data_IF_087388662437
#
_entry.id   IF_087388662437
#
_cell.length_a   1.000
_cell.length_b   1.000
_cell.length_c   1.000
_cell.angle_alpha   90.00
_cell.angle_beta   90.00
_cell.angle_gamma   90.00
#
_symmetry.space_group_name_H-M   'P 1'
#
loop_
_entity.id
_entity.type
_entity.pdbx_description
1 polymer ?
#
# COMPACT_ATOMS: atom_id res chain seq x y z
N UNK A 1 3.61 5.32 -1.58
CA UNK A 1 5.01 4.54 -1.39
C UNK A 1 5.66 3.46 -1.15
N UNK A 2 5.53 4.19 0.31
CA UNK A 2 6.52 3.11 1.19
C UNK A 2 6.41 2.00 1.31
N UNK A 3 5.36 1.46 1.42
CA UNK A 3 4.58 0.00 1.42
C UNK A 3 4.87 -0.73 0.10
N UNK A 4 4.74 -0.06 -0.97
CA UNK A 4 5.32 -0.92 -2.27
C UNK A 4 6.75 -1.04 -2.17
N UNK A 5 7.85 0.03 -1.74
CA UNK A 5 9.23 0.08 -1.32
C UNK A 5 9.50 -1.59 -0.56
N UNK A 6 8.05 -2.31 0.24
CA UNK A 6 8.39 -2.77 1.07
C UNK A 6 8.40 -4.51 0.62
N UNK A 7 7.25 -4.55 -1.06
CA UNK A 7 6.62 -5.31 -1.68
C UNK A 7 7.45 -6.67 -1.88
N UNK A 8 8.64 -5.88 -2.68
CA UNK A 8 10.14 -6.71 -2.89
C UNK A 8 11.05 -7.12 -1.92
N UNK A 9 11.14 -6.52 -0.84
CA UNK A 9 11.52 -7.14 0.47
C UNK A 9 10.92 -8.15 1.13
N UNK A 10 9.97 -7.92 1.05
CA UNK A 10 9.10 -8.83 1.96
C UNK A 10 8.51 -10.15 0.90
N UNK A 11 8.63 -9.67 -0.28
CA UNK A 11 7.85 -11.15 -1.19
C UNK A 11 8.44 -12.31 -0.89
N UNK A 12 9.21 -12.80 -0.45
CA UNK A 12 9.69 -14.59 -0.24
C UNK A 12 9.48 -14.51 1.29
N UNK A 13 8.95 -13.72 2.13
CA UNK A 13 8.83 -13.59 3.40
C UNK A 13 7.70 -13.49 4.12
N UNK A 14 6.77 -15.00 4.61
CA UNK A 14 5.36 -15.33 5.24
C UNK A 14 5.13 -14.96 6.20
N UNK A 15 4.31 -14.38 6.86
CA UNK A 15 3.81 -14.24 8.32
C UNK A 15 4.34 -12.27 8.34
N UNK A 16 4.63 -12.03 7.44
CA UNK A 16 4.81 -10.15 7.27
C UNK A 16 3.53 -9.79 6.76
N UNK A 17 2.84 -8.69 6.73
CA UNK A 17 1.77 -7.87 6.82
C UNK A 17 1.99 -6.18 6.98
N UNK A 18 2.19 -5.62 6.10
CA UNK A 18 2.07 -4.00 5.84
C UNK A 18 1.32 -3.19 5.80
N UNK A 19 0.96 -1.81 6.65
CA UNK A 19 0.14 -1.08 6.25
C UNK A 19 0.58 0.22 6.67
N UNK A 20 0.70 1.09 5.73
CA UNK A 20 0.95 2.62 5.60
C UNK A 20 -0.54 3.02 5.34
N UNK A 21 -0.78 4.49 6.17
CA UNK A 21 -1.91 5.36 5.87
C UNK A 21 -2.04 6.81 6.36
N UNK A 22 -2.53 7.50 5.90
CA UNK A 22 -2.38 8.96 6.47
C UNK A 22 -3.59 8.68 7.45
N UNK A 23 -3.68 9.48 8.51
CA UNK A 23 -4.86 9.61 9.35
C UNK A 23 -5.63 10.52 8.53
N UNK A 24 -5.70 11.53 7.72
CA UNK A 24 -6.86 12.45 7.40
C UNK A 24 -7.89 11.68 6.30
N UNK A 25 -7.05 10.56 5.96
CA UNK A 25 -8.01 9.77 4.86
C UNK A 25 -7.03 9.33 3.34
N UNK A 26 -6.33 10.39 3.15
CA UNK A 26 -5.87 10.49 1.55
C UNK A 26 -4.25 10.80 1.86
N UNK A 27 -3.63 9.30 1.65
CA UNK A 27 -2.09 9.66 1.07
C UNK A 27 -1.98 10.34 -0.66
N UNK A 28 -1.70 11.56 -0.52
CA UNK A 28 -1.63 12.68 -1.87
C UNK A 28 -3.11 12.36 -2.40
N UNK A 29 -2.60 12.79 -3.33
CA UNK A 29 -3.68 12.92 -4.71
C UNK A 29 -4.48 14.15 -5.10
N UNK A 30 -6.13 14.20 -5.51
CA UNK A 30 -6.78 15.58 -5.74
C UNK A 30 -7.37 16.32 -4.47
N UNK A 31 -7.47 15.30 -3.51
CA UNK A 31 -8.14 15.81 -2.89
C UNK A 31 -9.67 15.07 -2.61
N UNK A 32 -9.87 14.54 -3.28
CA UNK A 32 -11.47 13.31 -3.60
C UNK A 32 -11.85 12.53 -2.47
N UNK A 33 -12.70 12.85 -1.73
CA UNK A 33 -12.89 11.68 -0.78
C UNK A 33 -12.87 10.34 -1.38
N UNK A 34 -12.55 9.81 -2.34
CA UNK A 34 -12.53 8.36 -2.95
C UNK A 34 -10.76 8.50 -2.75
N UNK A 35 -10.03 9.17 -2.58
CA UNK A 35 -8.72 9.12 -2.50
C UNK A 35 -8.16 8.01 -1.69
N UNK A 36 -7.27 7.31 -1.96
CA UNK A 36 -6.85 5.93 -1.01
C UNK A 36 -6.01 6.71 -0.07
N UNK A 37 -6.16 6.43 1.38
CA UNK A 37 -5.25 6.63 2.64
C UNK A 37 -4.28 6.26 2.70
N UNK A 38 -3.82 5.41 2.15
CA UNK A 38 -2.67 4.63 1.83
C UNK A 38 -2.87 2.98 1.07
N UNK A 39 -1.73 2.05 1.85
CA UNK A 39 -1.67 0.85 0.92
C UNK A 39 -1.79 -0.43 1.89
N UNK A 40 -1.97 -1.43 1.48
CA UNK A 40 -1.41 -2.83 2.72
C UNK A 40 -0.81 -3.60 1.83
N UNK A 41 -0.22 -4.49 2.34
CA UNK A 41 0.97 -5.05 1.80
C UNK A 41 1.21 -6.97 2.65
N UNK A 42 0.14 -7.88 1.84
CA UNK A 42 0.41 -9.27 2.53
C UNK A 42 0.60 -10.42 1.57
N UNK A 43 1.51 -11.65 2.16
CA UNK A 43 1.05 -12.35 0.62
C UNK A 43 0.14 -12.94 -0.41
N UNK A 44 -1.84 -12.27 0.04
CA UNK A 44 -2.51 -12.43 -1.30
C UNK A 44 -1.73 -10.82 -2.56
N UNK A 45 -1.23 -9.97 -1.59
CA UNK A 45 -1.14 -8.69 -2.54
C UNK A 45 0.68 -9.32 -3.72
N UNK A 46 1.69 -10.20 -2.90
CA UNK A 46 2.36 -10.87 -3.08
C UNK A 46 1.97 -11.97 -4.46
N UNK A 47 1.13 -12.76 -3.87
CA UNK A 47 0.30 -13.49 -5.18
C UNK A 47 -0.47 -13.29 -6.21
N UNK A 48 -0.95 -11.49 -5.68
CA UNK A 48 -1.18 -10.91 -6.89
C UNK A 48 -0.40 -10.26 -8.03
N UNK A 49 0.59 -9.49 -7.34
CA UNK A 49 1.80 -8.89 -7.82
C UNK A 49 2.36 -10.45 -8.81
N UNK A 50 2.51 -11.39 -8.37
CA UNK A 50 3.16 -12.32 -9.19
C UNK A 50 2.29 -13.03 -10.52
N UNK A 51 0.92 -12.65 -10.16
CA UNK A 51 0.35 -13.35 -11.01
C UNK A 51 -0.09 -12.50 -12.42
N UNK A 52 -0.20 -10.89 -11.97
CA UNK A 52 -0.32 -9.83 -13.19
C UNK A 52 1.03 -9.54 -13.49
N UNK A 53 2.47 -10.21 -12.97
CA UNK A 53 3.96 -10.01 -13.42
C UNK A 53 3.96 -8.87 -12.97
N UNK A 54 3.43 -8.00 -12.20
CA UNK A 54 3.63 -6.61 -11.91
C UNK A 54 5.46 -6.91 -11.51
N UNK A 55 6.14 -5.45 -11.69
CA UNK A 55 6.96 -5.55 -11.06
C UNK A 55 7.48 -4.34 -10.33
N UNK A 56 7.44 -4.70 -9.02
CA UNK A 56 7.03 -3.63 -7.58
C UNK A 56 8.52 -2.09 -7.87
N UNK A 57 9.59 -2.69 -8.52
CA UNK A 57 10.82 -1.30 -8.77
C UNK A 57 10.39 -0.70 -9.90
N UNK A 58 10.22 -1.03 -10.80
CA UNK A 58 9.47 0.07 -11.71
C UNK A 58 8.15 0.62 -11.57
N UNK A 59 7.11 0.63 -10.97
CA UNK A 59 5.82 1.16 -10.71
C UNK A 59 6.74 2.20 -9.22
N UNK A 60 7.97 1.94 -8.38
CA UNK A 60 8.23 2.74 -7.47
C UNK A 60 9.09 3.78 -8.15
N UNK A 61 9.98 3.45 -9.08
CA UNK A 61 10.83 4.30 -9.72
C UNK A 61 10.34 5.15 -10.61
N UNK A 62 8.69 4.79 -11.09
CA UNK A 62 7.94 5.98 -11.42
C UNK A 62 7.05 6.63 -10.59
N UNK A 63 7.16 6.74 -9.44
CA UNK A 63 6.18 7.51 -8.49
C UNK A 63 4.66 6.83 -8.87
N UNK A 64 4.52 5.53 -8.79
CA UNK A 64 2.72 5.13 -9.65
C UNK A 64 2.58 4.00 -8.64
N UNK A 65 2.99 4.13 -7.16
CA UNK A 65 2.30 3.30 -5.95
C UNK A 65 0.85 2.88 -6.07
N UNK A 66 0.15 4.10 -6.98
CA UNK A 66 -1.42 3.84 -6.61
C UNK A 66 -2.16 3.22 -7.76
N UNK A 67 -1.27 2.96 -8.79
CA UNK A 67 -1.59 1.89 -9.98
C UNK A 67 -1.45 0.76 -9.46
N UNK A 68 -0.31 0.39 -8.81
CA UNK A 68 0.26 -0.69 -8.70
C UNK A 68 -0.54 -1.47 -7.38
N UNK A 69 -1.30 -0.65 -6.74
CA UNK A 69 -2.04 -1.44 -5.55
C UNK A 69 -3.54 -1.07 -6.18
N UNK A 70 -3.99 -0.17 -7.28
CA UNK A 70 -4.76 -0.76 -7.60
C UNK A 70 -5.19 -1.86 -8.59
N UNK A 71 -3.88 -2.48 -9.16
CA UNK A 71 -4.38 -3.58 -9.68
C UNK A 71 -4.19 -4.67 -8.45
N UNK A 72 -3.30 -4.78 -7.82
CA UNK A 72 -3.29 -5.91 -7.00
C UNK A 72 -4.78 -6.01 -6.02
N UNK A 73 -5.68 -4.43 -5.72
CA UNK A 73 -6.63 -4.32 -4.89
C UNK A 73 -6.64 -4.19 -3.29
N UNK A 74 -5.20 -3.68 -3.24
CA UNK A 74 -4.95 -3.50 -1.78
C UNK A 74 -4.53 -2.26 -1.21
N UNK A 75 -5.17 -1.38 -1.96
CA UNK A 75 -5.47 0.49 -1.37
C UNK A 75 -6.42 0.10 -0.35
N UNK A 76 -5.73 0.99 0.96
CA UNK A 76 -6.69 1.52 2.35
C UNK A 76 -7.50 2.21 1.52
N UNK A 77 -8.61 2.09 1.25
CA UNK A 77 -9.60 3.06 1.66
C UNK A 77 -10.30 3.76 3.26
N UNK A 78 -10.32 4.34 3.09
CA UNK A 78 -11.36 5.27 4.90
C UNK A 78 -12.06 5.61 4.78
N UNK A 79 -12.12 6.86 3.13
CA UNK A 79 -13.00 8.05 3.64
C UNK A 79 -12.38 9.09 4.23
N UNK A 80 -12.89 9.70 4.10
CA UNK A 80 -12.23 12.00 4.90
C UNK A 80 -12.33 11.34 6.32
N UNK A 81 -11.65 10.88 7.21
CA UNK A 81 -11.60 10.80 8.49
C UNK A 81 -11.82 11.86 9.48
N UNK A 82 -11.51 13.22 8.99
CA UNK A 82 -12.10 14.55 9.68
C UNK A 82 -10.96 15.01 10.90
N UNK A 83 -9.89 13.95 11.15
CA UNK A 83 -8.77 14.63 11.83
C UNK A 83 -7.15 13.92 11.15
N UNK A 84 -6.45 15.04 11.25
CA UNK A 84 -4.98 14.85 11.12
C UNK A 84 -3.83 14.78 12.21
N UNK A 85 -3.43 13.44 12.54
CA UNK A 85 -2.03 13.42 13.31
C UNK A 85 -1.14 12.62 12.80
N UNK A 86 -0.93 13.31 11.41
CA UNK A 86 0.34 12.53 9.99
C UNK A 86 -0.25 11.20 9.53
N UNK A 87 1.22 10.20 9.29
CA UNK A 87 0.89 9.21 8.88
C UNK A 87 1.26 8.04 10.38
N UNK A 88 0.45 6.85 9.97
CA UNK A 88 0.68 5.28 10.44
C UNK A 88 1.14 4.57 10.31
N UNK A 89 2.25 4.02 10.35
CA UNK A 89 2.72 2.54 9.98
C UNK A 89 2.69 1.47 10.62
N UNK A 90 2.65 0.00 10.30
CA UNK A 90 2.59 -1.12 11.19
C UNK A 90 2.88 -1.71 10.51
N UNK A 91 3.98 -2.65 10.79
CA UNK A 91 4.33 -4.25 10.15
C UNK A 91 4.04 -5.09 11.32
N UNK A 92 3.42 -5.88 11.12
CA UNK A 92 2.67 -7.30 11.81
C UNK A 92 3.82 -8.43 11.26
N UNK A 93 4.05 -9.55 12.14
CA UNK A 93 4.99 -10.45 12.48
C UNK A 93 4.52 -11.31 13.02
N UNK A 94 3.51 -12.44 12.37
CA UNK A 94 2.80 -13.58 12.58
C UNK A 94 4.08 -14.70 13.04
N UNK A 95 4.41 -15.28 13.85
CA UNK A 95 5.65 -16.51 13.55
C UNK A 95 4.60 -17.65 13.12
#
# INVERSE_FOLDING_TARGET
>A
EYVLALASLFADTPGIAVLAGDTDGADGGAGHPTDPAGAILDQRTVAKMRELKLDPKAYLDNNDATAFFTATGDLLNTGPTLTNVNDIRIILVDP
#
